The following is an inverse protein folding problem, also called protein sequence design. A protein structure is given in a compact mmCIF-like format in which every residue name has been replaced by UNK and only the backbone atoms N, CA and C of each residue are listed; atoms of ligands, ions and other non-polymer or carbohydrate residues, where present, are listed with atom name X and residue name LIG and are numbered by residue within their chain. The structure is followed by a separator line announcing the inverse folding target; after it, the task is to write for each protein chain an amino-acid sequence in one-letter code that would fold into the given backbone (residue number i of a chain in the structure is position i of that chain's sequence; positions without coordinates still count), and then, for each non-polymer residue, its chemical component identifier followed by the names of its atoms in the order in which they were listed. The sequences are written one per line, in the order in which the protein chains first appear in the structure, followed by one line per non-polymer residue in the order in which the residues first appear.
data_IF_972804301129
#
_entry.id   IF_972804301129
#
_cell.length_a   1.000
_cell.length_b   1.000
_cell.length_c   1.000
_cell.angle_alpha   90.00
_cell.angle_beta   90.00
_cell.angle_gamma   90.00
#
_symmetry.space_group_name_H-M   'P 1'
#
loop_
_entity.id
_entity.type
_entity.pdbx_description
1 polymer ?
#
# COMPACT_ATOMS: atom_id res chain seq x y z
N UNK A 1 9.71 -4.41 68.82
CA UNK A 1 8.91 -4.73 70.03
C UNK A 1 7.42 -4.59 70.31
N UNK A 2 6.91 -5.27 69.85
CA UNK A 2 5.91 -5.55 70.96
C UNK A 2 4.39 -6.67 69.34
N UNK A 3 4.64 -7.59 70.06
CA UNK A 3 4.23 -9.18 69.35
C UNK A 3 2.91 -9.21 70.02
N UNK A 4 2.23 -10.55 69.63
CA UNK A 4 0.94 -11.48 70.27
C UNK A 4 -0.12 -10.75 69.64
N UNK A 5 -1.18 -11.41 69.33
CA UNK A 5 -1.61 -12.97 69.08
C UNK A 5 -2.75 -13.25 67.61
N UNK A 6 -2.18 -14.22 67.22
CA UNK A 6 -3.41 -15.29 66.21
C UNK A 6 -3.87 -16.12 66.80
N UNK A 7 -5.46 -16.80 67.04
CA UNK A 7 -5.36 -17.71 66.31
C UNK A 7 -6.74 -18.29 65.80
N UNK A 8 -7.59 -19.12 64.77
CA UNK A 8 -6.68 -19.70 64.24
C UNK A 8 -8.27 -20.56 63.63
N UNK A 9 -8.09 -21.76 62.71
CA UNK A 9 -9.03 -23.02 62.48
C UNK A 9 -9.74 -22.45 60.90
N UNK A 10 -9.71 -23.22 60.07
CA UNK A 10 -9.02 -24.90 59.53
C UNK A 10 -10.17 -25.25 59.11
N UNK A 11 -10.17 -26.72 57.76
CA UNK A 11 -9.07 -27.94 57.58
C UNK A 11 -10.04 -28.56 56.48
N UNK A 12 -9.58 -28.89 55.64
CA UNK A 12 -9.60 -29.71 54.78
C UNK A 12 -10.77 -29.91 53.50
N UNK A 13 -10.52 -30.83 52.52
CA UNK A 13 -10.07 -31.99 52.13
C UNK A 13 -10.36 -32.14 50.69
N UNK A 14 -9.57 -33.25 49.99
CA UNK A 14 -9.56 -33.57 48.23
C UNK A 14 -9.73 -35.01 48.29
N UNK A 15 -10.35 -35.84 47.18
CA UNK A 15 -10.41 -36.71 46.21
C UNK A 15 -11.23 -37.87 46.47
N UNK A 16 -11.54 -38.42 45.65
CA UNK A 16 -11.01 -39.22 44.56
C UNK A 16 -12.61 -39.44 43.25
N UNK A 17 -12.00 -39.87 41.99
CA UNK A 17 -12.43 -40.75 40.88
C UNK A 17 -13.68 -41.50 40.92
N UNK A 18 -14.20 -41.53 39.43
CA UNK A 18 -14.18 -42.10 38.46
C UNK A 18 -15.44 -42.37 37.61
N UNK A 19 -14.93 -42.82 35.98
CA UNK A 19 -15.66 -42.54 34.92
C UNK A 19 -16.65 -44.13 34.45
N UNK A 20 -17.68 -43.81 33.31
CA UNK A 20 -17.10 -44.43 31.87
C UNK A 20 -17.55 -43.11 30.67
N UNK A 21 -17.38 -43.23 29.45
CA UNK A 21 -17.24 -42.70 28.17
C UNK A 21 -18.58 -43.46 27.68
N UNK A 22 -19.59 -42.81 26.38
CA UNK A 22 -18.85 -43.39 24.99
C UNK A 22 -19.02 -41.70 24.32
N UNK A 23 -17.99 -42.33 23.20
CA UNK A 23 -18.20 -41.87 21.66
C UNK A 23 -18.99 -40.92 20.99
N UNK A 24 -19.17 -39.76 20.25
CA UNK A 24 -17.85 -40.04 19.06
C UNK A 24 -18.16 -38.32 18.53
N UNK A 25 -17.77 -38.41 17.53
CA UNK A 25 -15.99 -37.92 17.10
C UNK A 25 -15.40 -36.41 16.93
N UNK A 26 -14.14 -36.29 16.38
CA UNK A 26 -13.27 -35.29 16.55
C UNK A 26 -13.64 -34.35 14.93
N UNK A 27 -13.70 -33.02 15.34
CA UNK A 27 -13.09 -32.28 14.26
C UNK A 27 -12.17 -31.13 14.66
N UNK A 28 -11.03 -31.44 14.31
CA UNK A 28 -9.39 -30.98 14.19
C UNK A 28 -9.80 -30.05 13.27
N UNK A 29 -9.95 -29.01 13.79
CA UNK A 29 -9.64 -27.24 12.77
C UNK A 29 -9.05 -26.44 13.82
N UNK A 30 -7.36 -26.30 13.15
CA UNK A 30 -7.05 -24.94 13.40
C UNK A 30 -7.72 -24.02 12.07
N UNK A 31 -8.24 -23.03 12.27
CA UNK A 31 -9.11 -22.48 11.37
C UNK A 31 -9.10 -20.86 11.88
N UNK A 32 -8.28 -20.05 11.05
CA UNK A 32 -7.87 -18.43 10.84
C UNK A 32 -9.34 -18.15 11.06
N UNK A 33 -8.86 -16.83 11.63
CA UNK A 33 -9.98 -15.87 11.78
C UNK A 33 -9.71 -14.66 11.98
N UNK A 34 -8.27 -14.74 10.95
CA UNK A 34 -8.02 -12.92 10.61
C UNK A 34 -8.16 -12.22 9.45
N UNK A 35 -9.08 -13.35 9.11
CA UNK A 35 -9.42 -13.02 7.68
C UNK A 35 -11.26 -12.06 7.36
N UNK A 36 -10.97 -11.00 7.73
CA UNK A 36 -12.77 -10.04 7.96
C UNK A 36 -12.47 -8.82 8.13
N UNK A 37 -11.05 -8.10 7.90
CA UNK A 37 -11.11 -6.74 7.88
C UNK A 37 -10.97 -6.10 6.64
N UNK A 38 -10.28 -6.62 5.71
CA UNK A 38 -9.51 -6.17 4.55
C UNK A 38 -10.72 -6.09 3.76
N UNK A 39 -11.84 -7.17 3.41
CA UNK A 39 -12.99 -6.61 2.71
C UNK A 39 -13.43 -5.30 3.15
N UNK A 40 -13.70 -5.02 4.19
CA UNK A 40 -14.30 -3.93 4.52
C UNK A 40 -13.62 -2.67 4.09
N UNK A 41 -12.57 -2.92 4.08
CA UNK A 41 -10.85 -1.47 3.51
C UNK A 41 -11.47 -1.39 2.00
N UNK A 42 -11.27 -3.02 1.56
CA UNK A 42 -11.67 -2.36 -0.55
C UNK A 42 -13.07 -2.19 -0.84
N UNK A 43 -14.07 -2.42 0.17
CA UNK A 43 -15.30 -1.44 -0.38
C UNK A 43 -15.64 -0.59 0.27
N UNK A 44 -15.22 -0.09 1.83
CA UNK A 44 -14.79 2.00 2.10
C UNK A 44 -14.27 2.10 0.91
N UNK A 45 -12.98 1.59 0.31
CA UNK A 45 -11.90 2.21 -0.81
C UNK A 45 -12.55 2.25 -2.06
N UNK A 46 -13.31 1.39 -2.93
CA UNK A 46 -14.07 1.19 -3.93
C UNK A 46 -15.74 2.01 -3.60
N UNK A 47 -16.03 2.49 -2.04
CA UNK A 47 -16.77 3.45 -2.19
C UNK A 47 -16.65 5.00 -2.25
N UNK A 48 -15.42 5.05 -1.85
CA UNK A 48 -14.94 6.63 -2.06
C UNK A 48 -14.37 6.53 -2.93
N UNK A 49 -14.13 6.01 -4.35
CA UNK A 49 -13.62 6.23 -5.30
C UNK A 49 -14.38 6.73 -6.79
N UNK A 50 -15.92 6.98 -6.37
CA UNK A 50 -16.74 7.17 -7.46
C UNK A 50 -16.82 8.72 -7.94
N UNK A 51 -16.32 9.25 -6.67
CA UNK A 51 -15.94 11.20 -7.67
C UNK A 51 -14.34 11.19 -8.26
N UNK A 52 -14.09 10.86 -9.26
CA UNK A 52 -13.42 11.56 -9.93
C UNK A 52 -13.93 11.21 -11.13
N UNK A 53 -13.88 13.65 -11.75
CA UNK A 53 -14.27 13.85 -12.76
C UNK A 53 -13.69 13.07 -14.23
N UNK A 54 -14.51 12.62 -14.32
CA UNK A 54 -14.20 12.41 -16.36
C UNK A 54 -13.58 13.86 -17.02
N UNK A 55 -12.25 13.56 -17.52
CA UNK A 55 -11.51 14.36 -18.19
C UNK A 55 -12.20 14.42 -19.52
N UNK A 56 -12.72 14.98 -20.45
CA UNK A 56 -13.42 15.78 -21.47
C UNK A 56 -12.06 16.12 -22.11
N UNK A 57 -11.64 15.25 -22.69
CA UNK A 57 -10.48 16.12 -24.29
C UNK A 57 -10.72 16.88 -25.07
N UNK A 58 -11.50 18.23 -24.54
CA UNK A 58 -10.86 19.41 -25.92
C UNK A 58 -9.54 19.79 -26.04
N UNK A 59 -9.48 19.10 -27.27
CA UNK A 59 -8.04 19.91 -28.24
C UNK A 59 -8.73 21.17 -28.63
N UNK A 60 -7.90 22.44 -28.26
CA UNK A 60 -8.45 23.58 -29.01
C UNK A 60 -6.72 23.93 -29.35
N UNK A 61 -6.54 24.08 -30.43
CA UNK A 61 -5.17 24.74 -31.40
C UNK A 61 -4.65 25.76 -30.89
N UNK A 62 -3.68 26.25 -30.56
CA UNK A 62 -2.91 27.52 -31.10
C UNK A 62 -2.08 27.63 -31.56
N UNK A 63 -2.08 28.87 -32.39
CA UNK A 63 -1.18 28.88 -34.03
C UNK A 63 -0.31 29.81 -33.52
N UNK A 64 1.36 29.83 -34.14
CA UNK A 64 2.38 30.63 -34.21
C UNK A 64 2.96 31.88 -33.58
N UNK A 65 4.20 31.99 -32.89
CA UNK A 65 4.89 32.82 -33.66
C UNK A 65 6.23 32.54 -32.92
N UNK A 66 7.46 32.87 -33.96
CA UNK A 66 8.47 32.48 -33.48
C UNK A 66 9.31 34.23 -32.72
N UNK A 67 9.58 34.39 -31.72
CA UNK A 67 10.87 35.89 -31.26
C UNK A 67 11.40 35.22 -29.80
N UNK A 68 12.74 35.13 -30.50
CA UNK A 68 14.02 34.68 -29.86
C UNK A 68 13.95 35.79 -28.47
N UNK A 69 15.13 35.04 -27.43
CA UNK A 69 15.81 35.78 -26.24
C UNK A 69 14.80 35.94 -24.91
N UNK A 70 15.12 34.89 -24.03
CA UNK A 70 15.19 34.60 -22.89
C UNK A 70 13.54 34.99 -22.00
N UNK A 71 13.06 33.41 -21.78
CA UNK A 71 12.43 33.40 -20.92
C UNK A 71 12.30 31.89 -20.81
N UNK A 72 12.97 31.10 -20.20
CA UNK A 72 12.94 30.33 -19.53
C UNK A 72 11.84 29.74 -18.18
N UNK A 73 10.94 30.65 -18.77
CA UNK A 73 9.85 30.25 -17.22
C UNK A 73 9.76 29.03 -17.76
N UNK A 74 9.49 28.13 -16.89
CA UNK A 74 8.99 26.95 -16.44
C UNK A 74 8.06 27.11 -16.08
N UNK A 75 6.78 26.97 -17.09
CA UNK A 75 5.28 26.58 -16.40
C UNK A 75 5.42 26.17 -15.27
N UNK A 76 4.64 26.52 -13.96
CA UNK A 76 4.80 26.19 -12.99
C UNK A 76 2.73 25.61 -13.18
N UNK A 77 2.85 24.77 -14.38
CA UNK A 77 1.50 24.23 -14.51
C UNK A 77 1.75 22.87 -14.55
N UNK A 78 2.33 22.26 -13.27
CA UNK A 78 2.14 20.87 -13.32
C UNK A 78 1.96 20.41 -11.81
N UNK A 79 1.96 20.94 -10.95
CA UNK A 79 1.65 21.39 -9.93
C UNK A 79 0.23 20.80 -9.12
N UNK A 80 -0.47 19.45 -8.73
CA UNK A 80 -1.67 19.80 -8.23
C UNK A 80 -2.40 18.48 -8.45
N UNK A 81 -2.21 17.56 -9.23
CA UNK A 81 -2.92 16.11 -8.58
C UNK A 81 -1.72 15.24 -8.37
N UNK A 82 -1.92 14.65 -7.22
CA UNK A 82 -1.02 13.49 -6.70
C UNK A 82 -1.85 12.27 -7.42
N UNK A 83 -0.98 11.57 -8.00
CA UNK A 83 -2.04 10.25 -8.43
C UNK A 83 -1.83 9.47 -7.53
N UNK A 84 -1.14 9.32 -6.39
CA UNK A 84 -1.45 8.53 -5.07
C UNK A 84 -1.95 9.56 -3.94
N UNK A 85 -2.63 8.65 -2.99
CA UNK A 85 -3.54 9.39 -1.99
C UNK A 85 -2.86 8.48 -0.55
N UNK A 86 -2.59 8.90 0.54
CA UNK A 86 -2.49 8.69 1.95
C UNK A 86 -3.95 9.15 2.54
N UNK A 87 -4.02 7.37 2.99
CA UNK A 87 -5.48 7.37 4.09
C UNK A 87 -5.34 6.99 5.60
N UNK A 88 -5.51 7.54 6.23
CA UNK A 88 -5.30 7.48 7.94
C UNK A 88 -6.49 7.02 8.31
N UNK A 89 -6.85 5.47 8.98
CA UNK A 89 -7.65 5.01 9.99
C UNK A 89 -7.48 5.23 11.28
N UNK A 90 -7.88 4.84 12.21
CA UNK A 90 -7.85 4.80 13.80
C UNK A 90 -7.04 3.69 13.69
N UNK A 91 -6.74 2.75 12.93
CA UNK A 91 -6.12 1.56 13.00
C UNK A 91 -4.87 0.97 12.09
N UNK A 92 -4.93 2.14 10.85
CA UNK A 92 -3.90 2.30 9.71
C UNK A 92 -3.71 3.01 9.09
N UNK A 93 -2.76 3.51 8.30
CA UNK A 93 -2.28 4.21 7.74
C UNK A 93 -1.34 3.74 6.56
N UNK A 94 -2.53 4.01 5.60
CA UNK A 94 -2.11 3.41 4.16
C UNK A 94 -1.94 4.35 2.99
N UNK A 95 -0.83 4.23 1.53
CA UNK A 95 -0.66 4.99 0.81
C UNK A 95 -1.26 3.92 -0.19
N UNK A 96 -2.12 4.47 -1.37
CA UNK A 96 -2.48 3.89 -2.43
C UNK A 96 -2.69 4.33 -3.94
N UNK A 97 -2.45 4.08 -5.10
CA UNK A 97 -3.33 4.33 -6.28
C UNK A 97 -3.92 3.32 -7.04
N UNK A 98 -4.73 3.50 -8.01
CA UNK A 98 -5.34 2.86 -8.95
C UNK A 98 -4.03 2.41 -10.44
N UNK A 99 -4.19 0.93 -10.49
CA UNK A 99 -3.02 0.91 -12.00
C UNK A 99 -4.15 1.10 -12.94
N UNK A 100 -3.53 1.33 -14.51
CA UNK A 100 -4.04 1.43 -15.46
C UNK A 100 -5.14 2.47 -16.03
N UNK A 101 -4.83 3.31 -15.35
CA UNK A 101 -5.12 4.62 -16.23
C UNK A 101 -4.22 5.59 -15.26
N UNK A 102 -3.18 5.64 -15.25
CA UNK A 102 -1.65 6.75 -14.96
C UNK A 102 -0.97 6.95 -16.19
N UNK A 103 -0.92 8.26 -16.09
CA UNK A 103 0.13 9.11 -17.67
C UNK A 103 1.91 7.99 -17.88
N UNK A 104 2.03 7.23 -17.01
CA UNK A 104 2.80 6.08 -17.11
C UNK A 104 2.80 5.15 -18.28
N UNK A 105 1.68 4.14 -18.44
CA UNK A 105 1.33 3.05 -18.42
C UNK A 105 1.76 2.64 -19.91
N UNK A 106 1.42 3.67 -20.46
CA UNK A 106 2.31 3.52 -22.15
C UNK A 106 3.89 2.79 -22.41
N UNK A 107 4.30 3.47 -21.33
CA UNK A 107 6.04 3.70 -21.21
C UNK A 107 5.86 2.22 -20.70
N UNK A 108 5.34 1.74 -19.56
CA UNK A 108 5.32 0.31 -18.75
C UNK A 108 5.15 -0.81 -19.82
N UNK A 109 4.23 -0.59 -21.08
CA UNK A 109 3.74 -1.73 -21.68
C UNK A 109 5.07 -1.53 -22.91
N UNK A 110 5.36 -0.21 -23.37
CA UNK A 110 6.78 -0.51 -23.81
C UNK A 110 8.09 -1.17 -23.80
N UNK A 111 7.92 -0.74 -22.53
CA UNK A 111 9.28 -1.95 -21.63
C UNK A 111 8.76 -3.28 -21.40
N UNK A 112 8.09 -3.77 -21.97
CA UNK A 112 7.56 -4.90 -22.15
C UNK A 112 7.19 -5.51 -20.71
N UNK A 113 6.47 -4.79 -19.88
CA UNK A 113 5.73 -5.02 -18.20
C UNK A 113 4.50 -4.55 -18.29
N UNK A 114 3.63 -5.39 -17.30
CA UNK A 114 2.51 -5.12 -17.56
C UNK A 114 2.29 -3.79 -15.87
N UNK A 115 1.79 -2.75 -16.06
CA UNK A 115 1.69 -1.75 -15.20
C UNK A 115 0.52 -2.33 -14.24
N UNK A 116 0.91 -3.56 -13.45
CA UNK A 116 -0.24 -3.56 -12.05
C UNK A 116 0.15 -3.18 -10.98
N UNK A 117 -0.54 -3.35 -9.69
CA UNK A 117 0.19 -3.62 -8.22
C UNK A 117 1.69 -4.06 -8.43
N UNK A 118 1.95 -5.16 -8.54
CA UNK A 118 3.22 -5.51 -8.00
C UNK A 118 4.51 -5.24 -9.04
N UNK A 119 4.04 -4.90 -10.57
CA UNK A 119 5.07 -3.83 -11.23
C UNK A 119 5.65 -2.86 -10.50
N UNK A 120 4.55 -2.11 -9.58
CA UNK A 120 4.77 -0.90 -8.86
C UNK A 120 5.10 -1.18 -8.07
N UNK A 121 5.35 -1.92 -7.22
CA UNK A 121 6.27 -2.39 -5.88
C UNK A 121 7.63 -2.98 -6.45
N UNK A 122 7.80 -3.62 -7.63
CA UNK A 122 9.21 -3.06 -7.74
C UNK A 122 9.74 -2.12 -7.71
N UNK A 123 9.12 -1.01 -8.83
CA UNK A 123 9.25 -0.10 -8.96
C UNK A 123 9.55 0.78 -7.46
N UNK A 124 8.80 0.73 -6.57
CA UNK A 124 8.85 1.31 -5.32
C UNK A 124 9.91 1.19 -4.81
N UNK A 125 10.36 -0.24 -4.83
CA UNK A 125 11.89 -0.70 -4.26
C UNK A 125 12.89 -0.56 -5.03
N UNK A 126 12.77 -0.11 -6.25
CA UNK A 126 13.89 0.76 -6.87
C UNK A 126 14.22 2.22 -6.39
N UNK A 127 13.33 2.90 -6.24
CA UNK A 127 13.36 4.28 -6.17
C UNK A 127 13.17 4.68 -4.54
N UNK A 128 13.07 3.62 -3.89
CA UNK A 128 13.07 3.95 -2.06
C UNK A 128 13.17 2.33 -1.52
N UNK A 129 13.95 1.96 -1.59
CA UNK A 129 14.34 0.50 -1.15
C UNK A 129 14.45 0.66 0.87
N UNK A 130 15.43 2.08 1.10
CA UNK A 130 15.63 1.70 2.54
C UNK A 130 13.72 1.94 3.40
N UNK A 131 12.81 3.18 2.36
CA UNK A 131 11.58 3.48 2.75
C UNK A 131 10.49 1.96 2.84
N UNK A 132 10.94 1.39 1.97
CA UNK A 132 10.20 -0.09 1.52
C UNK A 132 10.28 -1.25 2.82
N UNK A 133 11.60 -0.94 3.28
CA UNK A 133 12.08 -2.26 4.21
C UNK A 133 11.19 -2.21 5.78
N UNK A 134 10.34 -0.81 5.78
CA UNK A 134 9.63 -0.25 6.64
C UNK A 134 8.69 -0.35 6.78
N UNK A 135 8.12 -0.36 5.52
CA UNK A 135 6.51 -0.23 5.22
C UNK A 135 6.11 -1.94 4.80
N UNK A 136 4.59 -2.15 5.18
CA UNK A 136 4.13 -3.53 4.45
C UNK A 136 3.65 -3.65 3.21
N UNK A 137 4.25 -3.90 2.48
CA UNK A 137 3.73 -3.85 1.04
C UNK A 137 2.33 -4.79 0.61
N UNK A 138 1.15 -4.69 0.26
CA UNK A 138 0.11 -5.30 0.09
C UNK A 138 -0.45 -4.79 -1.56
N UNK A 139 0.60 -4.71 -2.41
CA UNK A 139 -0.23 -4.46 -3.88
C UNK A 139 -0.78 -5.78 -4.36
N UNK A 140 -1.80 -5.67 -5.53
CA UNK A 140 -2.38 -6.25 -6.57
C UNK A 140 -2.59 -6.20 -7.88
N UNK A 141 -3.34 -6.56 -8.50
CA UNK A 141 -3.51 -6.61 -9.81
C UNK A 141 -3.54 -5.34 -10.75
N UNK A 142 -4.35 -4.76 -9.66
CA UNK A 142 -5.07 -3.48 -9.72
C UNK A 142 -4.72 -2.27 -9.11
N UNK A 143 -3.98 -2.25 -8.12
CA UNK A 143 -3.69 -1.56 -6.99
C UNK A 143 -2.45 -1.64 -6.60
N UNK A 144 -1.71 -0.59 -6.47
CA UNK A 144 -0.73 -0.34 -5.68
C UNK A 144 -1.18 0.13 -4.32
N UNK A 145 -0.45 -1.02 -3.12
CA UNK A 145 -0.81 -0.71 -1.61
C UNK A 145 0.46 -0.62 -0.67
N UNK A 146 0.48 0.26 0.12
CA UNK A 146 1.73 0.17 1.07
C UNK A 146 0.92 0.65 2.71
N UNK A 147 1.13 0.16 3.61
CA UNK A 147 0.86 0.58 5.06
C UNK A 147 2.14 0.73 5.79
N UNK A 148 1.88 1.64 7.32
CA UNK A 148 3.07 1.70 7.79
C UNK A 148 3.14 2.87 8.42
N UNK A 149 3.79 3.78 8.84
CA UNK A 149 4.06 4.98 9.73
C UNK A 149 3.89 6.16 8.50
N UNK A 150 3.24 7.11 9.19
CA UNK A 150 2.53 8.30 7.96
C UNK A 150 3.93 8.97 7.91
N UNK A 151 5.14 9.04 8.41
CA UNK A 151 6.14 9.60 7.61
C UNK A 151 6.85 8.81 6.18
N UNK A 152 6.63 7.54 6.85
CA UNK A 152 7.68 6.67 5.82
C UNK A 152 7.00 6.75 4.76
N UNK A 153 5.17 6.77 4.45
CA UNK A 153 4.40 6.54 3.56
C UNK A 153 4.46 7.56 2.91
N UNK A 154 4.85 9.15 3.51
CA UNK A 154 5.16 10.91 2.65
C UNK A 154 5.96 10.15 1.77
N UNK A 155 7.11 9.71 2.93
CA UNK A 155 8.52 9.55 1.86
C UNK A 155 8.41 9.02 0.54
N UNK A 156 7.99 7.89 0.91
CA UNK A 156 7.62 7.14 -0.27
C UNK A 156 6.65 7.64 -1.45
N UNK A 157 5.79 8.82 -1.04
CA UNK A 157 4.58 9.12 -1.70
C UNK A 157 5.53 10.00 -2.47
N UNK A 158 6.63 11.20 -1.57
CA UNK A 158 7.59 12.06 -2.51
C UNK A 158 8.52 11.40 -3.53
N UNK A 159 8.90 10.20 -3.71
CA UNK A 159 9.54 9.52 -4.42
C UNK A 159 8.71 8.67 -5.92
N UNK A 160 7.81 8.52 -5.44
CA UNK A 160 6.80 7.45 -5.98
C UNK A 160 5.98 8.75 -7.49
N UNK A 161 5.65 9.83 -6.54
CA UNK A 161 4.84 10.86 -7.37
C UNK A 161 5.41 11.35 -8.98
N UNK A 162 6.87 11.75 -8.71
CA UNK A 162 7.60 12.41 -10.25
C UNK A 162 7.02 11.05 -11.02
N UNK A 163 7.41 9.81 -10.51
CA UNK A 163 7.82 8.31 -11.37
C UNK A 163 6.23 7.93 -12.18
N UNK A 164 5.24 8.22 -11.11
CA UNK A 164 4.21 8.06 -12.04
C UNK A 164 3.33 8.92 -12.96
N UNK A 165 4.21 10.20 -12.84
CA UNK A 165 3.98 11.30 -14.24
C UNK A 165 4.61 11.35 -15.50
N UNK A 166 5.51 10.31 -15.19
CA UNK A 166 6.64 11.09 -15.82
C UNK A 166 7.06 9.70 -16.75
N UNK A 167 6.68 9.41 -17.75
CA UNK A 167 7.19 8.08 -18.88
C UNK A 167 8.92 7.82 -18.74
N UNK A 168 9.41 8.97 -19.11
CA UNK A 168 10.79 8.65 -18.94
C UNK A 168 11.14 8.85 -17.28
N UNK A 169 10.69 9.11 -16.34
CA UNK A 169 10.93 8.59 -15.41
C UNK A 169 11.09 7.37 -14.66
N UNK A 170 10.07 6.86 -15.32
CA UNK A 170 9.55 5.42 -15.32
C UNK A 170 10.76 4.15 -15.70
N UNK A 171 11.01 4.59 -16.65
CA UNK A 171 11.97 4.04 -17.79
C UNK A 171 13.42 3.86 -17.19
N UNK A 172 13.67 4.93 -16.71
CA UNK A 172 14.65 4.66 -15.64
C UNK A 172 14.75 4.24 -14.37
N UNK A 173 13.37 4.18 -13.96
CA UNK A 173 13.26 3.10 -12.65
C UNK A 173 13.30 1.48 -13.22
N UNK A 174 12.62 1.23 -14.64
CA UNK A 174 12.72 -0.14 -15.06
C UNK A 174 14.29 -0.59 -15.28
N UNK A 175 14.81 0.32 -16.31
CA UNK A 175 16.23 0.25 -16.74
C UNK A 175 17.37 -0.42 -15.09
N UNK A 176 17.13 0.45 -14.00
CA UNK A 176 17.84 0.37 -12.60
C UNK A 176 17.45 -0.50 -12.53
N UNK A 177 16.43 -1.48 -11.98
CA UNK A 177 15.67 -2.48 -11.76
C UNK A 177 16.27 -3.84 -12.55
N UNK A 178 16.41 -3.59 -13.69
CA UNK A 178 16.27 -4.60 -13.95
C UNK A 178 17.82 -5.22 -14.08
N UNK A 179 18.90 -3.68 -14.00
CA UNK A 179 20.41 -4.17 -13.87
C UNK A 179 20.46 -4.49 -12.25
N UNK A 180 19.55 -4.47 -11.15
CA UNK A 180 19.66 -4.54 -9.96
C UNK A 180 18.96 -6.22 -9.95
N UNK A 181 18.24 -6.74 -10.75
CA UNK A 181 17.53 -7.98 -10.66
C UNK A 181 16.60 -8.09 -10.17
N UNK A 182 15.79 -7.19 -10.27
CA UNK A 182 13.91 -6.64 -9.86
C UNK A 182 13.70 -7.51 -11.02
N UNK A 183 12.37 -8.36 -10.43
CA UNK A 183 11.61 -8.92 -11.51
C UNK A 183 10.33 -8.07 -10.94
N UNK A 184 9.39 -7.36 -12.47
CA UNK A 184 8.82 -6.83 -12.55
C UNK A 184 7.66 -7.38 -12.70
N UNK A 185 7.63 -8.70 -13.06
CA UNK A 185 6.26 -9.84 -13.53
C UNK A 185 6.13 -10.35 -12.69
N UNK A 186 6.11 -10.87 -11.50
CA UNK A 186 5.93 -11.75 -10.28
C UNK A 186 5.06 -11.83 -9.85
#
# INVERSE_FOLDING_TARGET
MRVVVVPALGVLASLIVSTPSPRAPAADSMGDSGESDWESCVLLMATLTRKVPRYSTGAESCPGSMDGEQNRRRCPIFEGMAYSQILATDELTSLFFECGELPTDEAVFEAGHEPNGYFWQGVAKVVAPEVCEKLEMDSEAGMFSASGSRADLEALQSKLEPVLGDPEAVRKAIEKGEAEGVDFDD
#
